data_IF_096152548424
#
_entry.id   IF_096152548424
#
_cell.length_a   1.000
_cell.length_b   1.000
_cell.length_c   1.000
_cell.angle_alpha   90.00
_cell.angle_beta   90.00
_cell.angle_gamma   90.00
#
_symmetry.space_group_name_H-M   'P 1'
#
loop_
_entity.id
_entity.type
_entity.pdbx_description
1 polymer ?
#
# COMPACT_ATOMS: atom_id res chain seq x y z
N UNK A 1 39.47 17.27 -0.16
CA UNK A 1 38.59 18.32 -0.70
C UNK A 1 37.06 17.26 -0.77
N UNK A 2 36.60 16.41 0.24
CA UNK A 2 35.87 15.87 0.32
C UNK A 2 34.66 15.88 1.18
N UNK A 3 34.86 16.74 2.32
CA UNK A 3 33.75 16.87 3.48
C UNK A 3 33.03 17.71 2.38
N UNK A 4 32.60 18.94 1.53
CA UNK A 4 31.60 19.40 1.15
C UNK A 4 30.62 18.12 0.57
N UNK A 5 30.93 17.33 -0.14
CA UNK A 5 30.34 16.39 -1.03
C UNK A 5 29.78 15.26 -0.44
N UNK A 6 30.02 14.95 0.99
CA UNK A 6 29.59 14.34 2.00
C UNK A 6 28.45 14.81 2.49
N UNK A 7 28.29 15.98 2.80
CA UNK A 7 27.59 17.06 3.21
C UNK A 7 26.24 17.02 2.35
N UNK A 8 26.12 17.46 1.19
CA UNK A 8 25.56 17.45 0.44
C UNK A 8 24.94 15.92 0.21
N UNK A 9 25.18 15.01 0.18
CA UNK A 9 24.68 13.78 -0.28
C UNK A 9 23.93 13.69 1.31
N UNK A 10 24.78 13.58 2.37
CA UNK A 10 23.66 12.97 3.47
C UNK A 10 22.28 14.22 4.05
N UNK A 11 22.94 15.44 3.87
CA UNK A 11 21.50 16.81 3.17
C UNK A 11 20.39 15.89 2.41
N UNK A 12 20.74 15.58 1.53
CA UNK A 12 20.11 14.78 0.00
C UNK A 12 19.19 13.95 0.77
N UNK A 13 20.04 12.63 1.40
CA UNK A 13 19.54 11.51 2.21
C UNK A 13 18.35 11.39 3.08
N UNK A 14 18.51 13.03 4.08
CA UNK A 14 17.82 13.60 4.98
C UNK A 14 16.23 14.09 4.55
N UNK A 15 16.73 14.56 3.10
CA UNK A 15 15.07 15.07 2.51
C UNK A 15 14.13 14.23 1.61
N UNK A 16 15.06 12.88 1.11
CA UNK A 16 14.32 12.16 0.90
C UNK A 16 13.96 11.03 1.92
N UNK A 17 14.19 10.77 3.44
CA UNK A 17 13.91 10.34 4.28
C UNK A 17 12.36 11.52 4.92
N UNK A 18 12.62 12.72 4.96
CA UNK A 18 11.75 13.56 4.92
C UNK A 18 10.14 13.44 3.92
N UNK A 19 10.59 13.00 2.36
CA UNK A 19 9.75 13.01 1.70
C UNK A 19 9.41 11.51 1.89
N UNK A 20 9.93 10.09 2.29
CA UNK A 20 9.15 9.16 2.68
C UNK A 20 7.89 9.34 4.09
N UNK A 21 8.38 10.21 4.99
CA UNK A 21 7.88 10.24 5.85
C UNK A 21 5.97 10.48 5.99
N UNK A 22 6.69 11.91 4.92
CA UNK A 22 5.04 12.55 3.89
C UNK A 22 4.24 11.39 3.54
N UNK A 23 5.14 10.81 2.98
CA UNK A 23 4.35 9.71 2.38
C UNK A 23 3.85 8.65 2.77
N UNK A 24 4.36 7.85 3.96
CA UNK A 24 3.68 6.93 4.95
C UNK A 24 2.69 7.80 5.62
N UNK A 25 2.73 8.90 6.18
CA UNK A 25 1.50 9.94 6.77
C UNK A 25 0.43 10.17 5.72
N UNK A 26 0.47 10.27 4.39
CA UNK A 26 -0.41 10.58 3.55
C UNK A 26 -1.20 8.95 2.90
N UNK A 27 -0.08 7.64 3.24
CA UNK A 27 -1.21 6.50 3.28
C UNK A 27 -2.07 6.09 4.56
N UNK A 28 -1.36 6.60 5.54
CA UNK A 28 -2.02 6.26 6.87
C UNK A 28 -3.71 7.15 6.34
N UNK A 29 -3.65 8.18 6.54
CA UNK A 29 -4.78 9.32 5.71
C UNK A 29 -5.69 8.85 4.91
N UNK A 30 -4.91 7.88 4.44
CA UNK A 30 -6.00 7.65 2.83
C UNK A 30 -6.40 6.14 3.05
N UNK A 31 -5.63 5.20 4.31
CA UNK A 31 -6.70 4.13 5.15
C UNK A 31 -7.45 4.23 5.31
N UNK A 32 -6.84 5.23 6.20
CA UNK A 32 -8.77 5.79 7.12
C UNK A 32 -9.56 6.76 6.21
N UNK A 33 -9.78 7.36 5.36
CA UNK A 33 -10.27 8.00 4.30
C UNK A 33 -10.84 6.19 3.62
N UNK A 34 -10.67 5.22 3.29
CA UNK A 34 -10.77 4.49 3.01
C UNK A 34 -11.97 3.35 3.22
N UNK A 35 -11.51 3.06 4.84
CA UNK A 35 -12.50 3.02 5.62
C UNK A 35 -13.75 3.01 6.18
N UNK A 36 -13.69 5.20 5.94
CA UNK A 36 -14.74 6.03 6.41
C UNK A 36 -15.60 5.86 4.91
N UNK A 37 -15.18 5.56 3.75
CA UNK A 37 -16.32 5.69 2.63
C UNK A 37 -16.58 4.38 2.38
N UNK A 38 -16.04 3.33 3.03
CA UNK A 38 -16.65 1.72 2.86
C UNK A 38 -17.80 1.81 3.83
N UNK A 39 -17.56 2.65 4.73
CA UNK A 39 -18.96 2.43 6.15
C UNK A 39 -19.72 2.97 5.66
N UNK A 40 -19.59 4.12 5.07
CA UNK A 40 -20.94 5.18 4.24
C UNK A 40 -21.18 4.53 3.03
N UNK A 41 -20.66 3.55 2.59
CA UNK A 41 -21.02 3.13 1.29
C UNK A 41 -20.96 4.38 0.04
N UNK A 42 -20.24 5.28 0.09
CA UNK A 42 -19.86 6.05 -0.56
C UNK A 42 -18.91 5.72 -2.00
N UNK A 43 -19.80 5.28 -3.05
CA UNK A 43 -18.89 4.62 -4.18
C UNK A 43 -18.52 5.64 -4.67
N UNK A 44 -18.90 6.65 -5.25
CA UNK A 44 -18.08 7.82 -5.66
C UNK A 44 -16.76 8.45 -4.99
N UNK A 45 -17.20 8.38 -3.77
CA UNK A 45 -15.96 9.09 -2.52
C UNK A 45 -14.72 7.49 -3.22
N UNK A 46 -14.99 6.44 -3.41
CA UNK A 46 -14.05 5.58 -3.30
C UNK A 46 -13.61 5.37 -4.81
N UNK A 47 -14.21 5.97 -5.58
CA UNK A 47 -13.55 6.07 -7.19
C UNK A 47 -13.01 7.45 -7.17
N UNK A 48 -13.01 8.00 -6.67
CA UNK A 48 -11.96 9.51 -6.73
C UNK A 48 -10.82 9.02 -6.14
N UNK A 49 -10.98 8.23 -4.56
CA UNK A 49 -9.36 8.24 -3.64
C UNK A 49 -9.26 7.04 -4.16
N UNK A 50 -9.23 6.23 -5.30
CA UNK A 50 -8.36 5.35 -6.16
C UNK A 50 -7.71 5.93 -7.12
N UNK A 51 -8.50 6.80 -7.77
CA UNK A 51 -7.96 7.58 -8.82
C UNK A 51 -6.73 8.63 -8.24
N UNK A 52 -6.81 8.81 -7.19
CA UNK A 52 -6.16 9.46 -6.25
C UNK A 52 -5.05 8.94 -5.92
N UNK A 53 -4.96 7.95 -5.35
CA UNK A 53 -3.61 6.73 -5.21
C UNK A 53 -3.02 6.75 -6.74
N UNK A 54 -3.75 6.30 -7.65
CA UNK A 54 -3.06 5.88 -8.86
C UNK A 54 -2.10 6.83 -9.06
N UNK A 55 -2.46 8.48 -9.37
CA UNK A 55 -2.34 9.41 -10.14
C UNK A 55 -0.59 9.46 -9.03
N UNK A 56 -0.75 9.14 -7.79
CA UNK A 56 0.34 9.65 -7.03
C UNK A 56 1.64 8.49 -7.09
N UNK A 57 1.33 7.09 -7.34
CA UNK A 57 1.93 6.11 -7.81
C UNK A 57 3.23 5.97 -8.29
N UNK A 58 3.18 6.78 -9.60
CA UNK A 58 4.28 7.59 -10.06
C UNK A 58 5.36 8.78 -9.85
N UNK A 59 4.82 9.49 -8.72
CA UNK A 59 5.76 10.19 -7.94
C UNK A 59 6.72 9.79 -7.29
N UNK A 60 5.96 8.80 -6.24
CA UNK A 60 6.31 7.96 -4.99
C UNK A 60 7.70 6.95 -5.91
N UNK A 61 6.97 6.19 -7.33
CA UNK A 61 8.01 5.74 -7.68
C UNK A 61 9.40 6.73 -8.25
N UNK A 62 9.58 7.41 -8.48
CA UNK A 62 10.80 8.61 -8.92
C UNK A 62 11.42 8.82 -7.64
N UNK A 63 10.91 8.73 -6.18
CA UNK A 63 11.84 8.96 -5.02
C UNK A 63 12.50 7.55 -4.81
N UNK A 64 11.84 6.16 -4.88
CA UNK A 64 13.00 4.85 -5.16
C UNK A 64 13.65 5.13 -6.06
N UNK A 65 13.80 5.44 -7.19
CA UNK A 65 15.00 5.59 -8.07
C UNK A 65 16.39 6.98 -6.83
N UNK A 66 15.85 8.16 -6.77
CA UNK A 66 16.26 8.73 -5.91
C UNK A 66 16.86 8.08 -4.77
N UNK A 67 16.98 7.19 -3.84
CA UNK A 67 17.10 6.65 -2.80
C UNK A 67 18.24 5.40 -3.37
N UNK A 68 17.57 4.91 -4.57
CA UNK A 68 18.79 3.94 -5.27
C UNK A 68 19.94 4.83 -5.68
N UNK A 69 19.96 5.94 -6.12
CA UNK A 69 20.86 6.83 -6.37
C UNK A 69 21.97 7.41 -5.13
N UNK A 70 21.70 7.44 -4.05
CA UNK A 70 22.13 8.03 -3.00
C UNK A 70 22.42 7.01 -2.59
N UNK A 71 21.87 5.60 -2.11
CA UNK A 71 22.90 4.52 -2.21
C UNK A 71 23.91 4.49 -2.83
N UNK A 72 24.11 4.21 -3.94
CA UNK A 72 25.05 3.98 -5.25
C UNK A 72 25.95 5.05 -4.13
N UNK A 73 26.08 6.18 -4.45
CA UNK A 73 26.65 7.05 -3.82
C UNK A 73 27.67 7.25 -2.63
N UNK A 74 26.71 6.86 -1.63
CA UNK A 74 27.00 6.68 -0.13
C UNK A 74 28.03 5.17 -0.20
N UNK A 75 27.21 4.23 -1.12
CA UNK A 75 28.68 2.85 -1.09
C UNK A 75 29.66 3.32 -1.56
N UNK A 76 29.85 4.19 -3.04
CA UNK A 76 31.05 4.99 -3.08
C UNK A 76 32.00 5.20 -2.34
N UNK A 77 31.33 6.15 -1.52
CA UNK A 77 32.30 7.56 -0.82
C UNK A 77 32.62 6.48 0.06
N UNK A 78 31.97 5.70 0.86
CA UNK A 78 32.76 4.63 1.63
C UNK A 78 33.64 3.52 1.40
N UNK A 79 32.86 3.34 0.44
CA UNK A 79 33.75 1.68 -0.22
C UNK A 79 33.11 0.48 0.52
N UNK A 80 31.77 0.73 0.63
CA UNK A 80 30.74 0.14 1.44
C UNK A 80 30.15 -0.99 -0.17
N UNK A 81 29.59 -2.43 -0.12
CA UNK A 81 28.85 -2.56 -0.67
C UNK A 81 27.38 -2.17 -0.69
N UNK A 82 26.72 -1.90 -1.71
CA UNK A 82 25.56 -1.38 -1.85
C UNK A 82 24.10 -2.07 -0.76
N UNK A 83 24.60 -3.44 -0.49
CA UNK A 83 23.53 -3.97 0.46
C UNK A 83 24.05 -3.63 1.63
N UNK A 84 25.10 -2.96 1.59
CA UNK A 84 25.87 -2.83 3.22
C UNK A 84 25.27 -1.03 3.99
N UNK A 85 24.87 -0.47 2.71
CA UNK A 85 24.55 0.72 3.24
C UNK A 85 23.38 0.41 3.95
N UNK A 86 23.07 0.55 5.22
CA UNK A 86 22.38 0.96 6.01
C UNK A 86 22.11 2.20 6.88
N UNK A 87 21.03 2.68 7.21
CA UNK A 87 21.29 3.63 7.93
C UNK A 87 21.54 3.49 9.56
N UNK A 88 21.16 2.13 10.28
CA UNK A 88 22.20 2.27 11.42
C UNK A 88 23.82 2.12 11.40
N UNK A 89 24.50 1.79 10.07
CA UNK A 89 25.65 2.01 9.92
C UNK A 89 25.93 2.94 9.11
N UNK A 90 25.35 4.25 8.73
CA UNK A 90 25.65 5.41 8.07
C UNK A 90 25.41 6.23 9.86
N UNK A 91 25.00 5.75 10.27
CA UNK A 91 24.99 6.56 11.93
C UNK A 91 26.11 6.42 12.74
N UNK A 92 26.89 5.47 12.40
CA UNK A 92 28.32 4.75 13.10
C UNK A 92 29.14 5.90 12.34
N UNK A 93 28.83 6.44 11.08
CA UNK A 93 30.30 7.04 10.32
C UNK A 93 29.79 8.63 10.41
N UNK A 94 28.52 9.05 11.36
CA UNK A 94 28.39 10.23 11.35
C UNK A 94 28.47 11.00 12.62
N UNK A 95 28.77 12.07 13.25
CA UNK A 95 28.95 12.92 14.15
C UNK A 95 27.56 14.18 14.62
N UNK A 96 27.64 14.56 15.59
CA UNK A 96 27.06 16.09 16.11
C UNK A 96 25.57 15.99 15.08
N UNK A 97 25.24 17.13 14.70
CA UNK A 97 23.81 17.16 14.37
C UNK A 97 22.95 16.35 13.15
N UNK A 98 23.64 16.37 12.18
CA UNK A 98 23.45 15.14 11.21
C UNK A 98 23.32 13.69 11.38
N UNK A 99 23.92 13.02 12.90
CA UNK A 99 23.66 11.83 13.58
C UNK A 99 22.27 12.41 14.12
N UNK A 100 21.98 13.07 14.38
CA UNK A 100 20.87 12.73 15.70
C UNK A 100 19.25 13.71 14.54
N UNK A 101 19.89 14.22 13.26
CA UNK A 101 18.82 14.48 12.93
C UNK A 101 18.23 12.82 11.83
N UNK A 102 19.19 12.64 11.37
CA UNK A 102 18.99 10.81 10.92
C UNK A 102 18.47 10.04 12.05
N UNK A 103 19.09 9.97 12.86
CA UNK A 103 18.15 9.09 14.05
C UNK A 103 17.09 9.27 14.30
N UNK A 104 16.41 10.74 14.21
CA UNK A 104 15.08 11.29 14.53
C UNK A 104 14.25 11.10 13.39
N UNK A 105 14.56 11.19 12.00
CA UNK A 105 14.26 10.73 10.88
C UNK A 105 13.78 9.01 11.25
N UNK A 106 14.51 8.31 11.10
CA UNK A 106 14.74 6.79 11.45
C UNK A 106 13.53 6.49 12.54
N UNK A 107 14.11 6.69 13.72
CA UNK A 107 12.87 6.67 14.58
C UNK A 107 11.12 6.69 14.39
N UNK A 108 11.13 8.15 13.67
CA UNK A 108 9.66 8.28 13.14
C UNK A 108 9.35 7.58 12.24
N UNK A 109 10.08 7.40 11.23
CA UNK A 109 10.06 6.47 9.78
C UNK A 109 9.43 4.96 10.42
N UNK A 110 10.11 4.23 11.65
CA UNK A 110 9.89 3.32 11.95
C UNK A 110 8.84 2.94 12.33
N UNK A 111 8.45 4.19 13.49
CA UNK A 111 6.75 3.99 14.53
C UNK A 111 5.56 4.27 13.27
N UNK A 112 6.23 5.44 12.56
CA UNK A 112 4.81 5.32 11.11
C UNK A 112 4.73 3.87 10.68
N UNK A 113 5.70 3.12 10.31
CA UNK A 113 5.79 2.33 9.53
C UNK A 113 5.15 0.88 10.28
N UNK A 114 5.37 1.09 11.40
CA UNK A 114 4.55 -0.08 12.45
C UNK A 114 3.05 0.20 12.46
N UNK A 115 3.28 1.50 12.36
CA UNK A 115 1.31 2.04 12.45
C UNK A 115 0.38 1.67 11.18
N UNK A 116 1.58 1.73 10.10
CA UNK A 116 1.01 1.59 9.12
C UNK A 116 0.63 -0.32 8.43
N UNK A 117 1.39 -0.58 9.28
CA UNK A 117 1.31 -2.22 9.72
C UNK A 117 -0.29 -2.64 10.28
N UNK A 118 -0.72 -2.15 10.97
CA UNK A 118 -1.65 -2.05 11.81
C UNK A 118 -2.63 -2.10 11.14
N UNK A 119 -2.60 -0.62 10.88
CA UNK A 119 -3.85 0.35 10.08
C UNK A 119 -4.27 -0.88 8.71
N UNK A 120 -3.38 -1.17 7.75
CA UNK A 120 -3.30 -1.99 6.95
C UNK A 120 -4.12 -3.01 7.07
N UNK A 121 -4.07 -3.81 7.96
CA UNK A 121 -4.34 -4.81 8.60
C UNK A 121 -5.87 -5.01 9.05
N UNK A 122 -6.21 -3.58 9.88
CA UNK A 122 -7.60 -3.74 10.27
C UNK A 122 -8.25 -3.06 8.78
N UNK A 123 -7.76 -2.63 7.71
CA UNK A 123 -8.58 -2.50 6.46
C UNK A 123 -8.56 -3.28 5.91
N UNK A 124 -7.80 -4.23 5.58
CA UNK A 124 -7.77 -5.74 4.84
C UNK A 124 -9.48 -6.42 5.71
N UNK A 125 -8.99 -6.09 6.77
CA UNK A 125 -10.19 -7.32 7.79
C UNK A 125 -11.87 -6.54 7.42
N UNK A 126 -11.54 -4.90 7.10
CA UNK A 126 -13.11 -4.97 6.95
C UNK A 126 -13.23 -4.66 5.73
N UNK A 127 -12.51 -4.63 5.06
CA UNK A 127 -12.78 -5.04 3.04
C UNK A 127 -13.27 -6.82 3.31
N UNK A 128 -12.39 -7.63 3.71
CA UNK A 128 -12.83 -9.30 3.72
C UNK A 128 -14.06 -9.45 3.88
N UNK A 129 -14.50 -8.76 5.33
CA UNK A 129 -15.74 -8.63 5.57
C UNK A 129 -16.94 -7.95 4.95
N UNK A 130 -16.86 -6.52 4.06
CA UNK A 130 -17.38 -6.02 3.23
C UNK A 130 -17.99 -7.07 1.94
N UNK A 131 -16.83 -7.92 1.55
CA UNK A 131 -16.45 -8.73 0.32
C UNK A 131 -17.52 -9.93 0.68
N UNK A 132 -17.46 -10.39 1.88
CA UNK A 132 -18.43 -11.48 2.41
C UNK A 132 -20.15 -11.20 2.76
N UNK A 133 -20.31 -10.09 3.15
CA UNK A 133 -21.56 -9.50 2.98
C UNK A 133 -22.13 -9.45 1.74
N UNK A 134 -21.43 -8.53 0.68
CA UNK A 134 -22.11 -8.87 -0.15
C UNK A 134 -22.34 -9.90 -1.03
N UNK A 135 -21.58 -10.93 -1.19
CA UNK A 135 -21.83 -12.46 -1.23
C UNK A 135 -22.89 -13.06 -0.37
N UNK A 136 -22.99 -13.45 0.47
CA UNK A 136 -23.98 -13.07 1.15
C UNK A 136 -25.81 -12.44 0.75
N UNK A 137 -25.38 -11.16 0.74
CA UNK A 137 -27.21 -10.14 0.07
C UNK A 137 -27.22 -11.09 -1.33
N UNK A 138 -26.21 -11.27 -2.13
CA UNK A 138 -26.30 -11.83 -3.48
C UNK A 138 -26.86 -13.13 -3.48
N UNK A 139 -26.36 -13.89 -2.92
CA UNK A 139 -26.64 -15.57 -2.38
C UNK A 139 -28.26 -15.16 -1.91
N UNK A 140 -28.74 -14.42 -1.49
CA UNK A 140 -30.02 -14.28 -0.46
C UNK A 140 -31.20 -13.56 -1.59
N UNK A 141 -30.60 -12.76 -1.90
CA UNK A 141 -31.26 -11.72 -3.37
C UNK A 141 -31.23 -12.68 -4.51
N UNK A 142 -30.62 -13.57 -5.00
CA UNK A 142 -30.45 -14.59 -6.22
C UNK A 142 -30.81 -15.76 -6.34
N UNK A 143 -30.97 -15.95 -5.27
CA UNK A 143 -30.92 -17.69 -5.26
C UNK A 143 -30.01 -18.50 -5.46
N UNK A 144 -28.84 -17.98 -5.57
CA UNK A 144 -27.51 -18.59 -5.79
C UNK A 144 -27.56 -19.17 -4.69
N UNK A 145 -27.90 -20.26 -3.97
CA UNK A 145 -27.05 -21.58 -3.37
C UNK A 145 -26.75 -22.82 -4.18
N UNK A 146 -25.39 -22.89 -3.81
CA UNK A 146 -24.64 -23.75 -4.70
C UNK A 146 -25.31 -25.49 -4.37
N UNK A 147 -27.02 -25.49 -4.15
CA UNK A 147 -27.84 -26.61 -3.77
C UNK A 147 -28.43 -26.23 -5.50
N UNK A 148 -27.98 -27.31 -6.25
CA UNK A 148 -29.32 -27.19 -6.85
C UNK A 148 -30.51 -27.56 -6.62
N UNK A 149 -31.40 -26.91 -6.66
CA UNK A 149 -32.39 -27.15 -6.67
C UNK A 149 -33.02 -28.29 -8.26
N UNK A 150 -32.93 -29.17 -8.35
CA UNK A 150 -33.56 -30.00 -9.62
C UNK A 150 -34.71 -29.69 -9.47
N UNK A 151 -34.86 -29.00 -10.15
CA UNK A 151 -36.58 -28.92 -11.04
C UNK A 151 -36.29 -29.75 -12.07
N UNK A 152 -37.91 -30.66 -11.53
CA UNK A 152 -37.77 -31.92 -12.28
C UNK A 152 -38.90 -31.33 -13.57
N UNK A 153 -38.75 -31.44 -14.66
CA UNK A 153 -39.43 -31.49 -15.77
C UNK A 153 -40.46 -32.61 -15.84
N UNK A 154 -41.72 -32.17 -16.51
CA UNK A 154 -43.28 -32.79 -16.23
C UNK A 154 -42.94 -33.99 -17.10
N UNK A 155 -41.66 -34.50 -17.89
CA UNK A 155 -40.97 -35.84 -18.49
C UNK A 155 -40.54 -36.22 -17.85
N UNK A 156 -40.16 -36.05 -16.59
CA UNK A 156 -38.87 -36.79 -15.49
C UNK A 156 -37.81 -37.11 -15.73
N UNK A 157 -37.21 -36.32 -16.47
CA UNK A 157 -35.89 -35.91 -16.90
C UNK A 157 -35.04 -34.65 -15.83
N UNK A 158 -34.42 -35.04 -15.10
CA UNK A 158 -33.49 -34.28 -13.96
C UNK A 158 -32.76 -33.29 -15.09
N UNK A 159 -32.53 -32.06 -15.32
CA UNK A 159 -31.92 -30.92 -15.92
C UNK A 159 -31.39 -30.26 -14.93
N UNK A 160 -29.87 -30.60 -15.10
CA UNK A 160 -28.91 -29.81 -14.33
C UNK A 160 -28.65 -28.50 -15.06
N UNK A 161 -28.48 -27.76 -14.31
CA UNK A 161 -28.67 -25.98 -14.29
C UNK A 161 -27.16 -25.28 -15.48
N UNK A 162 -26.66 -26.20 -15.89
CA UNK A 162 -25.36 -25.76 -16.50
C UNK A 162 -25.96 -25.59 -17.88
N UNK A 163 -26.79 -25.58 -18.10
CA UNK A 163 -27.42 -25.25 -19.51
C UNK A 163 -28.06 -23.91 -20.04
N UNK A 164 -28.31 -23.01 -18.81
CA UNK A 164 -28.82 -21.83 -19.01
C UNK A 164 -27.65 -20.75 -19.68
N UNK A 165 -27.61 -20.11 -20.50
CA UNK A 165 -26.67 -19.09 -21.03
C UNK A 165 -26.76 -18.12 -20.33
N UNK A 166 -24.94 -18.05 -19.73
CA UNK A 166 -24.81 -16.79 -19.04
C UNK A 166 -25.07 -15.48 -19.74
N UNK A 167 -25.88 -15.30 -19.10
CA UNK A 167 -25.76 -13.07 -19.93
C UNK A 167 -24.34 -13.20 -19.56
N UNK A 168 -23.90 -12.47 -20.45
CA UNK A 168 -22.44 -11.90 -20.67
C UNK A 168 -23.10 -10.71 -20.28
N UNK A 169 -23.10 -9.85 -19.11
CA UNK A 169 -22.82 -8.41 -18.72
C UNK A 169 -21.08 -8.40 -18.61
N UNK A 170 -20.72 -7.21 -19.85
CA UNK A 170 -20.20 -7.05 -19.97
C UNK A 170 -19.78 -5.50 -19.75
N UNK A 171 -19.02 -5.11 -18.38
CA UNK A 171 -18.54 -3.81 -17.82
C UNK A 171 -17.32 -3.13 -18.70
#
# INVERSE_FOLDING_TARGET
MTLPLMETTIQALLEVLDEDIRHVETVLSRLEALRALLIKRDDAGLEKLLEDIRRQAETYAANGQKRQSLRNDLAAHFGWNERDVTLSRLQGQLTGPSRAALMGRQARLKSLIEQLKREHTLTTVLLADCARFNRLLMQALFGVSGKGNMTYSPTGAAKHPSDMPLMSLRF
#
